data_IF_504000894781
#
_entry.id   IF_504000894781
#
_cell.length_a   1.000
_cell.length_b   1.000
_cell.length_c   1.000
_cell.angle_alpha   90.00
_cell.angle_beta   90.00
_cell.angle_gamma   90.00
#
_symmetry.space_group_name_H-M   'P 1'
#
loop_
_entity.id
_entity.type
_entity.pdbx_description
1 polymer ?
#
# COMPACT_ATOMS: atom_id res chain seq x y z
N UNK A 1 9.77 -3.82 -10.96
CA UNK A 1 10.96 -4.62 -10.97
C UNK A 1 12.11 -3.85 -11.04
N UNK A 2 12.76 -3.87 -9.69
CA UNK A 2 14.31 -3.24 -9.56
C UNK A 2 14.99 -3.75 -10.59
N UNK A 3 15.78 -2.75 -11.27
CA UNK A 3 16.78 -3.23 -12.52
C UNK A 3 18.06 -2.81 -12.09
N UNK A 4 18.22 -2.17 -11.03
CA UNK A 4 19.51 -1.88 -10.45
C UNK A 4 19.70 -2.13 -8.59
N UNK A 5 20.39 -2.67 -8.30
CA UNK A 5 20.51 -3.58 -6.86
C UNK A 5 20.79 -2.26 -6.30
N UNK A 6 20.56 -1.88 -5.07
CA UNK A 6 21.48 -1.55 -3.58
C UNK A 6 20.47 -0.63 -2.50
N UNK A 7 20.76 0.06 -2.12
CA UNK A 7 19.61 0.50 -0.53
C UNK A 7 18.99 1.34 -0.94
N UNK A 8 17.77 1.22 -0.93
CA UNK A 8 16.09 2.17 -1.31
C UNK A 8 16.12 2.94 0.02
N UNK A 9 15.47 4.28 -0.04
CA UNK A 9 14.41 3.98 1.13
C UNK A 9 12.79 4.07 0.40
N UNK A 10 12.42 3.66 1.22
CA UNK A 10 10.66 3.42 1.34
C UNK A 10 9.82 4.19 1.81
N UNK A 11 8.91 4.49 1.64
CA UNK A 11 8.51 6.08 2.65
C UNK A 11 6.73 5.46 2.45
N UNK A 12 6.07 5.96 3.23
CA UNK A 12 4.79 5.71 3.27
C UNK A 12 4.08 7.17 4.08
N UNK A 13 3.07 7.79 3.52
CA UNK A 13 2.20 9.15 3.95
C UNK A 13 1.33 8.65 4.01
N UNK A 14 0.28 8.63 5.10
CA UNK A 14 -1.18 8.42 5.48
C UNK A 14 -1.81 9.07 6.11
N UNK A 15 -2.82 8.84 6.23
CA UNK A 15 -3.76 9.49 6.78
C UNK A 15 -5.17 8.79 7.21
N UNK A 16 -5.34 7.89 7.91
CA UNK A 16 -4.48 7.84 9.23
C UNK A 16 -3.55 7.17 9.15
N UNK A 17 -3.75 5.54 9.84
CA UNK A 17 -2.10 4.90 10.17
C UNK A 17 -2.24 4.12 8.72
N UNK A 18 -0.71 3.86 8.62
CA UNK A 18 -0.01 2.85 7.93
C UNK A 18 0.82 1.83 7.83
N UNK A 19 1.36 0.61 7.47
CA UNK A 19 2.52 0.24 7.70
C UNK A 19 2.54 -0.80 5.88
N UNK A 20 4.38 0.07 5.92
CA UNK A 20 4.88 -1.10 4.59
C UNK A 20 5.80 -2.33 4.53
N UNK A 21 5.39 -3.79 4.11
CA UNK A 21 6.28 -4.17 4.10
C UNK A 21 6.99 -4.92 3.08
N UNK A 22 8.47 -5.14 2.54
CA UNK A 22 9.01 -5.42 1.45
C UNK A 22 9.52 -6.51 1.75
N UNK A 23 9.42 -7.50 0.90
CA UNK A 23 9.69 -9.03 1.55
C UNK A 23 9.85 -9.87 2.76
N UNK A 24 8.29 -9.12 3.52
CA UNK A 24 7.46 -9.59 4.25
C UNK A 24 8.43 -8.64 5.42
N UNK A 25 9.25 -8.31 5.55
CA UNK A 25 9.79 -7.07 6.62
C UNK A 25 9.09 -5.83 6.24
N UNK A 26 9.04 -5.41 7.50
CA UNK A 26 8.70 -3.74 8.05
C UNK A 26 9.35 -3.03 7.62
N UNK A 27 9.21 -2.13 6.77
CA UNK A 27 10.13 -1.56 5.95
C UNK A 27 9.75 0.38 6.79
N UNK A 28 8.33 0.66 6.31
CA UNK A 28 7.92 1.98 6.83
C UNK A 28 6.96 1.82 7.39
N UNK A 29 6.41 2.91 8.18
CA UNK A 29 5.40 3.06 9.23
C UNK A 29 4.54 4.37 9.72
N UNK A 30 3.40 4.88 9.19
CA UNK A 30 3.21 5.60 10.40
C UNK A 30 1.59 5.24 11.11
N UNK A 31 2.06 4.43 12.22
CA UNK A 31 0.64 3.70 13.08
C UNK A 31 -0.24 4.87 13.73
N UNK A 32 -1.45 4.68 14.54
CA UNK A 32 -2.08 5.17 14.79
C UNK A 32 -2.96 6.40 14.41
N UNK A 33 -3.81 6.93 14.70
CA UNK A 33 -4.45 8.72 14.20
C UNK A 33 -3.95 9.88 13.92
N UNK A 34 -3.13 10.32 12.85
CA UNK A 34 -2.83 11.10 12.55
C UNK A 34 -3.40 12.10 11.77
N UNK A 35 -3.26 13.67 11.04
CA UNK A 35 -3.31 14.47 9.84
C UNK A 35 -2.09 13.52 8.65
N UNK A 36 -2.16 14.07 7.32
CA UNK A 36 -1.26 13.34 7.17
C UNK A 36 0.31 13.53 7.12
N UNK A 37 0.56 12.40 7.41
CA UNK A 37 2.43 12.24 8.00
C UNK A 37 3.02 10.92 7.10
N UNK A 38 4.00 11.20 7.35
CA UNK A 38 5.10 10.67 6.48
C UNK A 38 6.28 9.30 7.55
N UNK A 39 6.41 8.58 6.97
CA UNK A 39 7.98 7.88 7.66
C UNK A 39 8.26 6.99 6.73
N UNK A 40 9.78 7.03 6.90
CA UNK A 40 10.34 6.24 5.78
C UNK A 40 11.44 4.88 6.51
N UNK A 41 11.54 4.02 5.88
CA UNK A 41 12.95 3.34 6.52
C UNK A 41 13.83 2.70 5.08
N UNK A 42 14.52 2.65 5.19
CA UNK A 42 15.35 2.00 4.39
C UNK A 42 15.78 0.33 4.25
N UNK A 43 15.91 -0.16 2.64
CA UNK A 43 15.73 -1.73 2.46
C UNK A 43 16.64 -1.64 1.49
N UNK A 44 17.51 -2.92 1.30
CA UNK A 44 18.34 -3.37 -0.08
C UNK A 44 17.30 -4.33 -0.66
N UNK A 45 17.48 -3.97 -1.92
CA UNK A 45 16.98 -4.13 -3.19
C UNK A 45 17.69 -5.09 -3.84
N UNK A 46 17.67 -6.07 -4.30
CA UNK A 46 18.00 -7.38 -5.03
C UNK A 46 17.41 -6.79 -7.02
N UNK A 47 18.05 -6.95 -7.78
CA UNK A 47 17.30 -7.12 -9.13
C UNK A 47 16.14 -7.91 -8.77
N UNK A 48 15.24 -7.77 -9.42
CA UNK A 48 13.95 -8.71 -10.07
C UNK A 48 12.44 -7.97 -9.19
N UNK A 49 11.72 -8.31 -9.07
CA UNK A 49 10.65 -8.83 -8.44
C UNK A 49 10.47 -8.94 -6.69
N UNK A 50 9.75 -7.61 -6.35
CA UNK A 50 9.84 -7.21 -5.05
C UNK A 50 8.55 -7.69 -4.24
N UNK A 51 8.04 -8.31 -3.44
CA UNK A 51 7.11 -8.69 -2.42
C UNK A 51 6.51 -7.72 -2.25
N UNK A 52 5.73 -5.85 -1.96
CA UNK A 52 5.20 -5.74 -1.24
C UNK A 52 3.72 -5.55 -0.77
N UNK A 53 3.54 -5.18 0.31
CA UNK A 53 2.22 -5.50 1.11
C UNK A 53 2.06 -3.72 2.28
N UNK A 54 1.28 -2.89 1.72
CA UNK A 54 0.81 -1.79 2.59
C UNK A 54 -0.70 -2.51 3.04
N UNK A 55 -0.74 -2.26 4.34
CA UNK A 55 -1.79 -1.96 4.95
C UNK A 55 -2.34 -0.24 5.67
N UNK A 56 -3.27 -0.60 5.80
CA UNK A 56 -3.76 1.25 6.14
C UNK A 56 -4.96 1.16 6.81
N UNK A 57 -5.65 2.43 7.61
CA UNK A 57 -7.05 2.37 7.99
C UNK A 57 -7.05 4.35 8.39
N UNK A 58 -8.31 4.72 8.65
CA UNK A 58 -9.16 5.62 8.61
C UNK A 58 -9.81 5.43 9.58
N UNK A 59 -10.19 6.93 10.41
CA UNK A 59 -11.05 7.24 11.44
C UNK A 59 -12.27 8.16 11.53
N UNK A 60 -12.60 8.73 9.86
CA UNK A 60 -13.23 9.50 10.26
C UNK A 60 -12.77 11.18 9.20
N UNK A 61 -12.94 11.68 8.39
CA UNK A 61 -12.79 12.68 7.35
C UNK A 61 -12.62 12.54 6.26
N UNK A 62 -10.91 12.32 5.49
CA UNK A 62 -10.48 11.58 4.32
C UNK A 62 -9.65 10.74 4.26
N UNK A 63 -9.47 9.84 3.89
CA UNK A 63 -8.46 8.45 3.62
C UNK A 63 -7.02 8.71 2.69
N UNK A 64 -6.56 9.01 3.12
CA UNK A 64 -4.89 9.32 2.01
C UNK A 64 -4.18 7.95 2.40
N UNK A 65 -3.16 7.81 1.01
CA UNK A 65 -2.07 6.62 1.12
C UNK A 65 -1.50 6.74 0.15
N UNK A 66 0.03 7.13 0.34
CA UNK A 66 0.74 7.24 -0.87
C UNK A 66 1.81 6.73 -0.42
N UNK A 67 2.43 5.62 -1.37
CA UNK A 67 3.54 4.63 -1.27
C UNK A 67 4.66 5.26 -2.28
N UNK A 68 5.75 5.53 -1.40
CA UNK A 68 7.12 5.60 -2.54
C UNK A 68 8.32 5.34 -2.15
N UNK A 69 9.28 5.35 -3.34
CA UNK A 69 10.63 4.93 -2.81
C UNK A 69 11.33 5.54 -3.43
N UNK A 70 12.79 5.54 -3.53
CA UNK A 70 14.21 6.31 -4.21
C UNK A 70 15.42 5.30 -3.97
N UNK A 71 15.97 5.25 -4.94
CA UNK A 71 17.31 4.39 -4.92
C UNK A 71 18.40 4.17 -5.90
N UNK A 72 19.39 3.81 -6.33
CA UNK A 72 20.16 3.41 -7.27
C UNK A 72 19.12 3.01 -8.35
N UNK A 73 17.93 2.26 -8.29
CA UNK A 73 16.97 2.29 -9.50
C UNK A 73 16.41 2.98 -10.06
N UNK A 74 16.20 4.09 -9.18
CA UNK A 74 15.38 5.42 -9.72
C UNK A 74 16.62 6.50 -9.79
N UNK A 75 17.34 6.65 -9.95
CA UNK A 75 18.85 6.99 -10.09
C UNK A 75 18.57 8.37 -9.31
N UNK A 76 18.41 8.30 -7.85
CA UNK A 76 17.79 8.74 -6.46
C UNK A 76 16.62 9.31 -6.76
N UNK A 77 16.29 9.70 -7.60
CA UNK A 77 14.53 10.27 -7.75
C UNK A 77 13.89 9.76 -6.81
N UNK A 78 13.14 10.47 -5.82
CA UNK A 78 11.24 9.70 -4.98
C UNK A 78 10.49 9.52 -6.15
N UNK A 79 9.69 8.10 -6.31
CA UNK A 79 8.53 7.98 -7.39
C UNK A 79 7.80 7.36 -6.38
N UNK A 80 6.88 7.43 -7.10
CA UNK A 80 5.83 6.47 -6.69
C UNK A 80 6.13 5.19 -6.82
N UNK A 81 5.94 3.85 -6.03
CA UNK A 81 6.19 2.66 -6.14
C UNK A 81 5.25 1.87 -7.59
N UNK A 82 5.96 1.66 -8.46
CA UNK A 82 5.78 1.02 -9.47
C UNK A 82 4.55 -0.62 -8.99
N UNK A 83 3.72 -1.09 -9.86
CA UNK A 83 3.73 -2.46 -9.49
C UNK A 83 4.83 -3.45 -10.51
N UNK A 84 4.41 -4.30 -10.53
CA UNK A 84 4.97 -5.06 -11.84
C UNK A 84 3.62 -5.52 -12.76
N UNK A 85 3.66 -5.33 -13.94
CA UNK A 85 3.26 -5.86 -15.31
C UNK A 85 1.65 -5.68 -15.23
N UNK A 86 1.08 -5.06 -15.34
CA UNK A 86 0.31 -4.39 -15.30
C UNK A 86 -0.44 -4.18 -17.27
N UNK A 87 -1.36 -4.92 -17.04
CA UNK A 87 -1.76 -5.46 -19.03
C UNK A 87 -3.35 -4.85 -19.20
N UNK A 88 -3.74 -3.55 -18.05
CA UNK A 88 -5.39 -2.90 -18.42
C UNK A 88 -6.08 -3.13 -17.13
N UNK A 89 -6.98 -2.44 -17.30
CA UNK A 89 -8.13 -2.41 -16.51
C UNK A 89 -8.75 -3.65 -16.45
N UNK A 90 -9.03 -4.22 -15.71
CA UNK A 90 -9.65 -5.69 -15.02
C UNK A 90 -10.87 -6.10 -14.21
N UNK A 91 -11.59 -6.49 -14.81
CA UNK A 91 -12.96 -6.54 -14.02
C UNK A 91 -12.75 -8.06 -13.22
N UNK A 92 -12.41 -8.43 -12.12
CA UNK A 92 -12.02 -9.42 -10.62
C UNK A 92 -13.05 -9.22 -9.78
N UNK A 93 -13.72 -10.45 -9.55
CA UNK A 93 -14.64 -11.34 -8.91
C UNK A 93 -14.68 -10.54 -7.50
N UNK A 94 -15.31 -9.59 -6.95
CA UNK A 94 -14.57 -8.82 -5.78
C UNK A 94 -14.76 -10.18 -4.59
N UNK A 95 -13.87 -10.61 -3.64
CA UNK A 95 -12.54 -9.81 -3.04
C UNK A 95 -11.27 -9.97 -4.28
N UNK A 96 -11.21 -11.21 -4.85
CA UNK A 96 -10.03 -11.49 -5.50
C UNK A 96 -9.75 -10.73 -6.36
N UNK A 97 -8.51 -9.53 -6.31
CA UNK A 97 -7.84 -9.82 -7.44
C UNK A 97 -7.17 -10.77 -8.16
N UNK A 98 -7.47 -11.08 -8.65
CA UNK A 98 -7.26 -12.56 -9.94
C UNK A 98 -6.86 -12.06 -11.39
N UNK A 99 -6.87 -10.96 -11.82
CA UNK A 99 -6.66 -10.22 -12.76
C UNK A 99 -5.02 -9.74 -13.38
N UNK A 100 -4.09 -10.98 -12.83
CA UNK A 100 -2.69 -10.76 -13.20
C UNK A 100 -1.87 -9.81 -12.71
N UNK A 101 -1.30 -8.98 -12.70
CA UNK A 101 -0.05 -8.13 -12.30
C UNK A 101 -0.34 -6.59 -12.11
N UNK A 102 -0.01 -6.24 -11.02
CA UNK A 102 -0.20 -4.94 -10.56
C UNK A 102 -0.53 -5.09 -8.76
N UNK A 103 -0.86 -3.78 -8.44
CA UNK A 103 -0.99 -3.71 -6.75
C UNK A 103 -2.76 -4.13 -6.41
N UNK A 104 -3.18 -5.42 -5.95
CA UNK A 104 -3.85 -5.94 -5.46
C UNK A 104 -4.50 -5.19 -4.18
N UNK A 105 -5.68 -3.71 -4.39
CA UNK A 105 -6.01 -3.39 -2.90
C UNK A 105 -7.22 -4.15 -2.58
N UNK A 106 -7.47 -4.50 -1.78
CA UNK A 106 -8.43 -5.51 -1.03
C UNK A 106 -9.33 -3.64 -0.08
N UNK A 107 -10.30 -3.49 -0.09
CA UNK A 107 -11.12 -2.49 0.69
C UNK A 107 -11.95 -2.94 1.81
N UNK A 108 -11.59 -2.95 2.90
CA UNK A 108 -12.67 -2.88 3.82
C UNK A 108 -13.54 -1.74 4.84
N UNK A 109 -14.55 -1.73 4.53
CA UNK A 109 -15.75 -1.03 5.54
C UNK A 109 -16.07 -1.36 6.29
N UNK A 110 -16.01 -0.05 7.35
CA UNK A 110 -16.66 -0.54 8.60
C UNK A 110 -18.35 -0.32 8.49
N UNK A 111 -19.18 -1.42 8.50
CA UNK A 111 -20.66 -0.93 8.85
C UNK A 111 -21.56 -0.23 9.49
N UNK A 112 -20.42 -0.32 10.84
CA UNK A 112 -20.45 0.65 12.71
C UNK A 112 -20.03 2.18 12.15
N UNK A 113 -19.91 2.18 11.44
CA UNK A 113 -19.33 3.76 11.38
C UNK A 113 -17.51 4.38 11.51
N UNK A 114 -17.15 4.98 11.04
CA UNK A 114 -15.75 5.12 10.83
C UNK A 114 -14.66 5.57 12.25
N UNK A 115 -15.45 6.22 13.74
CA UNK A 115 -15.25 6.90 14.26
C UNK A 115 -14.62 5.88 15.19
N UNK A 116 -14.20 4.47 15.13
CA UNK A 116 -13.66 3.07 15.95
C UNK A 116 -13.03 2.55 15.69
N UNK A 117 -12.39 2.90 14.81
CA UNK A 117 -10.99 2.38 14.08
C UNK A 117 -9.88 3.20 14.55
N UNK A 118 -9.20 2.66 15.71
CA UNK A 118 -7.96 3.22 16.28
C UNK A 118 -6.89 2.94 16.34
N UNK A 119 -7.14 1.31 15.46
CA UNK A 119 -5.62 0.43 15.20
C UNK A 119 -6.11 -0.61 14.03
N UNK A 120 -5.38 -0.90 13.51
CA UNK A 120 -5.13 -1.94 12.60
C UNK A 120 -6.00 -2.68 13.15
N UNK A 121 -7.27 -3.53 11.86
CA UNK A 121 -7.84 -4.66 12.46
C UNK A 121 -6.89 -5.80 12.15
N UNK A 122 -7.69 -7.40 12.55
CA UNK A 122 -6.96 -8.19 11.87
C UNK A 122 -7.41 -8.57 10.59
N UNK A 123 -7.15 -8.48 9.70
CA UNK A 123 -7.29 -8.96 8.51
C UNK A 123 -7.69 -10.14 8.05
N UNK A 124 -7.05 -11.02 8.69
CA UNK A 124 -7.46 -12.79 8.17
C UNK A 124 -9.03 -12.53 8.88
N UNK A 125 -9.69 -11.87 9.58
CA UNK A 125 -11.27 -11.81 10.53
C UNK A 125 -11.64 -11.22 9.15
N UNK A 126 -11.60 -10.23 8.46
CA UNK A 126 -12.31 -9.33 7.26
C UNK A 126 -12.75 -9.91 6.67
N UNK A 127 -13.77 -9.64 5.74
CA UNK A 127 -14.14 -9.84 4.68
C UNK A 127 -13.97 -8.69 3.53
N UNK A 128 -13.50 -8.44 2.54
CA UNK A 128 -12.87 -7.40 1.92
C UNK A 128 -14.62 -7.06 1.20
N UNK A 129 -14.70 -5.56 0.66
CA UNK A 129 -16.35 -5.84 0.26
C UNK A 129 -15.97 -4.71 -1.09
N UNK A 130 -14.67 -4.30 -1.28
CA UNK A 130 -14.33 -4.27 -2.73
C UNK A 130 -13.05 -4.28 -2.97
N UNK A 131 -12.65 -4.76 -4.44
CA UNK A 131 -11.07 -4.70 -4.72
C UNK A 131 -10.49 -4.14 -6.12
N UNK A 132 -9.68 -3.35 -6.13
CA UNK A 132 -9.15 -2.57 -7.24
C UNK A 132 -7.84 -3.03 -7.72
N UNK A 133 -7.32 -3.26 -8.88
CA UNK A 133 -6.26 -2.72 -9.71
C UNK A 133 -5.49 -1.74 -9.34
N UNK A 134 -4.19 -1.48 -9.09
CA UNK A 134 -3.49 -0.20 -8.94
C UNK A 134 -2.14 -0.39 -9.70
N UNK A 135 -1.78 0.85 -10.46
CA UNK A 135 -0.16 0.56 -10.91
C UNK A 135 0.59 1.39 -9.74
N UNK A 136 0.12 1.98 -8.88
CA UNK A 136 0.63 3.16 -8.08
C UNK A 136 -0.13 3.07 -6.95
N UNK A 137 0.29 3.17 -6.09
CA UNK A 137 -0.49 3.39 -4.48
C UNK A 137 -0.18 5.01 -4.00
N UNK A 138 -1.42 5.82 -4.76
CA UNK A 138 -1.35 7.00 -4.14
C UNK A 138 -2.89 7.53 -4.58
N UNK A 139 -3.73 7.89 -3.49
CA UNK A 139 -5.26 7.87 -3.50
C UNK A 139 -5.33 8.83 -2.20
N UNK A 140 -6.56 9.05 -2.90
CA UNK A 140 -6.90 10.37 -2.19
C UNK A 140 -8.45 9.76 -2.12
N UNK A 141 -9.58 9.41 -0.74
CA UNK A 141 -10.84 9.08 -0.61
C UNK A 141 -11.46 7.71 -1.38
N UNK A 142 -10.36 6.57 -1.51
CA UNK A 142 -10.53 5.69 -2.61
C UNK A 142 -10.76 4.29 -1.42
N UNK A 143 -10.71 4.37 -0.09
CA UNK A 143 -11.32 4.06 1.22
C UNK A 143 -10.39 3.89 2.75
N UNK A 144 -11.59 3.21 3.26
CA UNK A 144 -11.41 3.66 4.93
C UNK A 144 -10.24 2.59 5.36
N UNK A 145 -10.41 1.26 5.00
CA UNK A 145 -9.28 0.40 5.46
C UNK A 145 -8.38 -0.51 4.21
N UNK A 146 -7.87 -0.53 3.96
CA UNK A 146 -7.07 -1.06 2.87
C UNK A 146 -5.92 -1.78 2.86
N UNK A 147 -6.12 -3.60 2.15
CA UNK A 147 -4.67 -4.00 2.19
C UNK A 147 -4.21 -4.45 0.37
N UNK A 148 -3.19 -3.72 0.35
CA UNK A 148 -2.41 -3.82 -0.85
C UNK A 148 -1.15 -4.66 -0.97
N UNK A 149 -1.54 -5.60 -1.90
CA UNK A 149 -0.43 -6.52 -2.55
C UNK A 149 -0.06 -6.63 -3.54
N UNK A 150 1.52 -5.87 -4.22
CA UNK A 150 2.24 -6.39 -4.81
C UNK A 150 3.67 -7.00 -5.22
N UNK A 151 3.77 -6.90 -6.63
CA UNK A 151 5.05 -7.52 -6.65
C UNK A 151 5.82 -6.42 -7.60
#
# INVERSE_FOLDING_TARGET
AISKTGMSTVCTRSDDGSHVYVDGFKVAARPGLHPPRTGCGDKWLSRGLHSVLVTMFENGGGAYQRLTYKGPDTGGKEVLMPSAGFEGDCEAPVPKCDCGAGWCANFYYNPVGLKQVRDFPDFKRLVPQAAKTLLTIGYHNDGQIARMLGK
#
